data_IF_513123554967
#
_entry.id   IF_513123554967
#
_cell.length_a   1.000
_cell.length_b   1.000
_cell.length_c   1.000
_cell.angle_alpha   90.00
_cell.angle_beta   90.00
_cell.angle_gamma   90.00
#
_symmetry.space_group_name_H-M   'P 1'
#
loop_
_entity.id
_entity.type
_entity.pdbx_description
1 polymer ?
#
# COMPACT_ATOMS: atom_id res chain seq x y z
N UNK A 1 -71.18 4.76 38.80
CA UNK A 1 -69.66 5.45 38.54
C UNK A 1 -68.27 4.59 38.18
N UNK A 2 -68.05 5.21 36.75
CA UNK A 2 -67.27 4.71 36.30
C UNK A 2 -65.51 5.31 36.22
N UNK A 3 -64.52 5.07 36.69
CA UNK A 3 -63.41 5.33 37.09
C UNK A 3 -62.69 5.52 35.76
N UNK A 4 -62.17 6.60 35.48
CA UNK A 4 -61.45 6.68 33.93
C UNK A 4 -59.97 6.44 34.40
N UNK A 5 -58.84 5.40 33.62
CA UNK A 5 -57.86 4.74 34.67
C UNK A 5 -56.92 6.13 33.35
N UNK A 6 -55.86 6.96 33.73
CA UNK A 6 -55.28 7.36 32.91
C UNK A 6 -53.79 7.28 32.99
N UNK A 7 -53.39 7.04 31.95
CA UNK A 7 -52.18 6.11 31.15
C UNK A 7 -51.36 7.29 30.81
N UNK A 8 -50.35 7.08 32.26
CA UNK A 8 -49.37 8.49 31.75
C UNK A 8 -48.35 7.78 30.82
N UNK A 9 -47.85 8.87 29.79
CA UNK A 9 -46.74 7.94 28.34
C UNK A 9 -45.52 8.88 29.48
N UNK A 10 -44.90 7.32 29.31
CA UNK A 10 -43.39 7.64 29.35
C UNK A 10 -42.74 8.33 28.62
N UNK A 11 -41.93 9.40 28.27
CA UNK A 11 -41.24 10.06 27.18
C UNK A 11 -40.10 9.15 26.93
N UNK A 12 -39.83 8.51 25.83
CA UNK A 12 -38.61 7.88 25.58
C UNK A 12 -37.08 8.46 25.47
N UNK A 13 -36.10 8.00 26.28
CA UNK A 13 -34.39 8.91 26.17
C UNK A 13 -34.44 8.88 24.54
N UNK A 14 -34.01 10.69 24.44
CA UNK A 14 -33.48 10.70 22.89
C UNK A 14 -32.05 10.15 23.05
N UNK A 15 -31.78 9.63 21.86
CA UNK A 15 -30.65 9.02 21.32
C UNK A 15 -29.97 10.17 21.07
N UNK A 16 -28.56 10.89 22.12
CA UNK A 16 -27.82 11.59 21.61
C UNK A 16 -26.69 10.91 20.13
N UNK A 17 -27.44 11.93 19.46
CA UNK A 17 -26.59 11.27 18.28
C UNK A 17 -24.87 11.90 18.39
N UNK A 18 -23.85 10.32 18.46
CA UNK A 18 -22.61 10.49 18.17
C UNK A 18 -22.12 11.98 17.36
N UNK A 19 -21.28 12.49 17.64
CA UNK A 19 -20.84 13.60 17.02
C UNK A 19 -19.50 12.18 15.95
N UNK A 20 -20.53 12.58 14.33
CA UNK A 20 -19.92 12.64 13.57
C UNK A 20 -17.68 12.64 13.53
N UNK A 21 -17.34 12.16 14.23
CA UNK A 21 -16.07 11.89 13.66
C UNK A 21 -15.68 12.22 12.67
N UNK A 22 -15.30 13.55 11.86
CA UNK A 22 -15.22 13.85 10.36
C UNK A 22 -13.71 12.83 10.66
N UNK A 23 -13.31 12.06 9.78
CA UNK A 23 -12.45 11.00 9.33
C UNK A 23 -11.64 12.12 8.86
N UNK A 24 -10.44 12.86 9.58
CA UNK A 24 -9.66 14.00 8.94
C UNK A 24 -8.92 12.96 7.45
N UNK A 25 -9.46 13.17 6.62
CA UNK A 25 -9.37 12.60 4.91
C UNK A 25 -8.08 13.51 4.83
N UNK A 26 -6.73 13.31 5.50
CA UNK A 26 -5.52 13.73 5.21
C UNK A 26 -5.53 14.10 4.16
N UNK A 27 -5.10 15.52 3.36
CA UNK A 27 -5.06 15.17 2.06
C UNK A 27 -3.06 15.04 1.54
N UNK A 28 -3.50 13.65 1.25
CA UNK A 28 -2.09 12.83 0.98
C UNK A 28 -2.08 12.75 -0.20
N UNK A 29 -0.92 13.21 -0.68
CA UNK A 29 -0.21 12.96 -1.99
C UNK A 29 -0.58 11.78 -2.44
N UNK A 30 -0.67 11.08 -3.88
CA UNK A 30 -0.57 10.29 -4.65
C UNK A 30 0.50 9.90 -5.62
N UNK A 31 1.55 8.90 -5.30
CA UNK A 31 2.63 8.66 -6.38
C UNK A 31 2.43 7.33 -6.92
N UNK A 32 2.52 7.65 -7.95
CA UNK A 32 2.55 6.80 -9.12
C UNK A 32 3.65 6.37 -9.61
N UNK A 33 4.25 4.39 -9.46
CA UNK A 33 5.25 4.17 -9.82
C UNK A 33 5.05 3.44 -10.51
N UNK A 34 5.74 3.32 -12.17
CA UNK A 34 5.63 2.31 -13.40
C UNK A 34 6.54 1.20 -12.75
N UNK A 35 5.96 0.29 -13.40
CA UNK A 35 6.82 -1.45 -13.55
C UNK A 35 6.90 -1.44 -14.77
N UNK A 36 8.24 -1.71 -15.29
CA UNK A 36 8.37 -2.46 -16.43
C UNK A 36 9.72 -3.04 -16.70
N UNK A 37 10.04 -4.17 -16.94
CA UNK A 37 11.17 -4.74 -17.28
C UNK A 37 11.74 -3.95 -18.72
N UNK A 38 10.63 -4.20 -19.40
CA UNK A 38 10.80 -4.00 -21.44
C UNK A 38 11.32 -2.64 -21.42
N UNK A 39 11.06 -1.19 -20.44
CA UNK A 39 10.97 0.08 -20.44
C UNK A 39 12.53 0.35 -19.45
N UNK A 40 13.04 -0.34 -18.40
CA UNK A 40 13.80 0.26 -18.08
C UNK A 40 14.76 -0.83 -17.19
N UNK A 41 15.33 -1.11 -18.39
CA UNK A 41 16.58 -2.27 -18.11
C UNK A 41 17.82 -1.64 -17.89
N UNK A 42 18.05 -0.88 -18.06
CA UNK A 42 19.63 -0.41 -17.76
C UNK A 42 19.35 -0.37 -15.78
N UNK A 43 20.30 -0.76 -15.27
CA UNK A 43 20.85 -1.40 -13.64
C UNK A 43 20.84 0.23 -12.94
N UNK A 44 20.39 0.18 -12.28
CA UNK A 44 20.72 1.47 -10.92
C UNK A 44 20.80 0.89 -9.96
N UNK A 45 21.72 1.80 -9.24
CA UNK A 45 22.41 1.29 -7.59
C UNK A 45 21.30 2.55 -6.86
N UNK A 46 21.04 2.14 -5.52
CA UNK A 46 20.47 2.63 -4.67
C UNK A 46 21.45 2.11 -3.20
N UNK A 47 20.92 2.52 -1.88
CA UNK A 47 22.10 2.32 -0.84
C UNK A 47 21.67 0.79 -0.61
N UNK A 48 20.41 0.49 -0.84
CA UNK A 48 19.96 -0.74 -0.78
C UNK A 48 20.86 -2.13 -1.48
N UNK A 49 21.37 -1.52 -2.68
CA UNK A 49 21.61 -2.32 -4.20
C UNK A 49 21.29 -2.13 -5.40
N UNK A 50 21.47 -3.15 -6.09
CA UNK A 50 20.53 -2.75 -7.54
C UNK A 50 19.33 -2.73 -7.98
N UNK A 51 18.94 -1.90 -8.59
CA UNK A 51 17.56 -2.00 -9.44
C UNK A 51 17.11 -1.91 -10.69
N UNK A 52 16.01 -2.55 -11.08
CA UNK A 52 15.59 -2.62 -13.00
C UNK A 52 14.03 -2.50 -12.82
N UNK A 53 13.47 -2.54 -13.77
CA UNK A 53 12.15 -2.18 -14.06
C UNK A 53 11.14 -1.47 -13.62
N UNK A 54 11.82 -0.70 -12.38
CA UNK A 54 10.84 0.08 -11.17
C UNK A 54 11.66 1.78 -11.66
N UNK A 55 10.10 2.23 -12.03
CA UNK A 55 10.16 4.24 -11.75
C UNK A 55 9.43 4.62 -10.82
N UNK A 56 9.65 5.94 -10.32
CA UNK A 56 11.05 5.78 -9.91
C UNK A 56 11.72 4.62 -9.09
N UNK A 57 12.78 4.18 -9.02
CA UNK A 57 13.00 3.07 -8.03
C UNK A 57 13.55 3.24 -6.80
N UNK A 58 13.89 4.57 -5.94
CA UNK A 58 13.42 4.87 -4.59
C UNK A 58 12.15 6.27 -4.96
N UNK A 59 11.30 5.61 -4.07
CA UNK A 59 9.68 6.57 -3.83
C UNK A 59 9.90 7.20 -2.62
N UNK A 60 9.66 8.79 -2.55
CA UNK A 60 9.92 9.47 -1.32
C UNK A 60 8.33 10.18 -1.50
N UNK A 61 7.74 9.81 -0.36
CA UNK A 61 6.61 9.99 0.47
C UNK A 61 6.56 10.49 1.69
N UNK A 62 5.18 11.20 2.72
CA UNK A 62 5.11 11.00 3.70
C UNK A 62 4.17 10.33 4.14
N UNK A 63 3.88 10.44 6.00
CA UNK A 63 2.97 9.22 6.23
C UNK A 63 1.81 10.09 5.83
N UNK A 64 0.22 9.13 5.41
CA UNK A 64 -0.62 9.59 4.95
C UNK A 64 -0.86 9.75 3.39
N UNK A 65 0.91 9.69 2.64
CA UNK A 65 0.33 9.61 1.61
C UNK A 65 0.07 8.23 1.13
N UNK A 66 -0.01 7.74 -0.45
CA UNK A 66 -0.54 7.05 -1.40
C UNK A 66 0.42 6.62 -2.14
N UNK A 67 0.72 5.05 -2.66
CA UNK A 67 1.42 4.78 -3.56
C UNK A 67 0.88 4.14 -4.72
N UNK A 68 0.94 4.07 -6.07
CA UNK A 68 0.15 2.90 -6.56
C UNK A 68 0.64 3.18 -7.61
N UNK A 69 1.25 1.33 -8.10
CA UNK A 69 1.79 0.71 -8.89
C UNK A 69 0.84 0.03 -10.25
N UNK A 70 1.70 0.92 -11.30
CA UNK A 70 1.26 0.57 -12.88
C UNK A 70 2.13 -0.55 -13.76
N UNK A 71 1.20 -1.46 -14.11
CA UNK A 71 1.97 -2.82 -14.90
C UNK A 71 1.91 -1.91 -15.71
N UNK A 72 3.34 -1.51 -16.74
CA UNK A 72 3.75 -0.37 -18.07
C UNK A 72 4.42 -1.36 -19.29
N UNK A 73 4.43 -2.93 -18.47
CA UNK A 73 5.28 -3.88 -19.38
C UNK A 73 3.99 -5.09 -19.94
N UNK A 74 4.64 -6.17 -20.55
CA UNK A 74 3.62 -6.92 -21.18
C UNK A 74 3.79 -8.25 -20.39
N UNK A 75 4.35 -8.39 -19.33
CA UNK A 75 4.63 -9.68 -18.33
C UNK A 75 3.77 -9.35 -16.79
N UNK A 76 3.47 -10.00 -16.52
CA UNK A 76 2.53 -10.25 -14.97
C UNK A 76 3.65 -9.45 -14.03
N UNK A 77 3.51 -8.41 -13.23
CA UNK A 77 4.07 -7.70 -12.61
C UNK A 77 3.27 -7.82 -10.92
N UNK A 78 4.37 -8.01 -9.84
CA UNK A 78 3.71 -7.46 -8.33
C UNK A 78 4.91 -6.33 -7.90
N UNK A 79 4.57 -5.72 -6.72
CA UNK A 79 4.94 -4.74 -5.51
C UNK A 79 4.96 -5.72 -4.46
N UNK A 80 5.66 -6.60 -4.29
CA UNK A 80 5.93 -6.95 -2.95
C UNK A 80 7.10 -6.47 -1.57
N UNK A 81 6.34 -6.38 -0.32
CA UNK A 81 7.23 -6.13 0.73
C UNK A 81 8.16 -6.98 1.24
N UNK A 82 9.54 -6.41 1.19
CA UNK A 82 10.53 -6.96 1.72
C UNK A 82 10.97 -7.06 3.53
N UNK A 83 10.06 -8.16 4.04
CA UNK A 83 9.74 -7.83 5.37
C UNK A 83 11.39 -7.69 6.45
N UNK A 84 11.53 -6.57 7.30
CA UNK A 84 12.33 -6.03 7.92
C UNK A 84 14.27 -6.39 6.97
N UNK A 85 13.92 -6.34 5.73
CA UNK A 85 15.12 -5.98 5.31
C UNK A 85 15.95 -4.66 5.06
N UNK A 86 16.80 -4.45 5.58
CA UNK A 86 17.76 -2.88 5.10
C UNK A 86 18.59 -3.29 4.09
N UNK A 87 18.99 -4.45 3.56
CA UNK A 87 18.87 -4.37 2.30
C UNK A 87 17.88 -5.42 1.42
N UNK A 88 18.77 -5.74 -0.06
CA UNK A 88 18.14 -6.48 -0.72
C UNK A 88 18.85 -7.93 -0.46
N UNK A 89 17.78 -8.96 -0.53
CA UNK A 89 18.27 -10.61 0.01
C UNK A 89 18.26 -11.14 -1.09
N UNK A 90 18.77 -12.39 -1.15
CA UNK A 90 18.93 -13.45 -2.44
C UNK A 90 17.48 -13.37 -2.86
N UNK A 91 16.91 -14.23 -1.36
CA UNK A 91 15.51 -14.79 -1.59
C UNK A 91 14.67 -14.31 -0.76
N UNK A 92 13.74 -13.40 -1.42
CA UNK A 92 12.56 -13.11 -0.49
C UNK A 92 11.19 -14.42 0.39
N UNK A 93 11.87 -15.58 0.32
CA UNK A 93 10.93 -16.44 0.44
C UNK A 93 9.41 -16.28 0.18
N UNK A 94 8.75 -15.27 -0.77
CA UNK A 94 7.58 -15.00 -0.87
C UNK A 94 6.62 -16.50 -0.97
N UNK A 95 5.32 -16.49 -0.28
CA UNK A 95 4.14 -17.26 -0.91
C UNK A 95 3.51 -16.70 -1.54
N UNK A 96 2.40 -17.37 -2.18
CA UNK A 96 1.46 -16.90 -2.77
C UNK A 96 0.72 -15.58 -2.09
N UNK A 97 0.64 -15.12 -0.95
CA UNK A 97 0.17 -14.20 -0.38
C UNK A 97 0.65 -13.04 -1.36
N UNK A 98 2.03 -13.08 -1.77
CA UNK A 98 2.58 -12.09 -2.60
C UNK A 98 1.72 -11.82 -4.36
N UNK A 99 0.96 -12.68 -4.64
CA UNK A 99 0.06 -12.94 -5.78
C UNK A 99 -1.40 -12.16 -5.28
N UNK A 100 -1.90 -11.36 -3.94
CA UNK A 100 -2.88 -11.02 -3.53
C UNK A 100 -2.92 -9.37 -2.99
N UNK A 101 -3.49 -8.77 -3.62
CA UNK A 101 -3.47 -6.85 -2.47
C UNK A 101 -3.58 -7.09 -1.09
N UNK A 102 -2.80 -6.83 -0.48
CA UNK A 102 -2.91 -6.93 0.83
C UNK A 102 -1.96 -5.58 1.65
N UNK A 103 -2.22 -5.60 2.84
CA UNK A 103 -1.61 -4.35 3.68
C UNK A 103 -1.79 -3.08 3.53
N UNK A 104 -0.89 -2.55 4.19
CA UNK A 104 -0.36 -1.01 3.67
C UNK A 104 1.19 -0.84 3.85
N UNK A 105 2.00 0.25 3.16
CA UNK A 105 3.29 0.62 3.24
C UNK A 105 3.73 1.13 4.95
N UNK A 106 4.37 0.04 5.22
CA UNK A 106 5.17 0.25 6.78
C UNK A 106 5.61 -1.20 7.33
N UNK A 107 6.07 -1.32 8.40
CA UNK A 107 6.53 -2.77 8.62
C UNK A 107 6.79 -4.00 8.30
N UNK A 108 4.78 -4.34 8.19
CA UNK A 108 4.20 -5.53 7.74
C UNK A 108 4.36 -5.98 6.78
N UNK A 109 3.74 -7.31 6.61
CA UNK A 109 3.68 -7.74 5.27
C UNK A 109 2.69 -6.64 4.43
N UNK A 110 2.86 -6.46 3.00
CA UNK A 110 2.16 -5.73 2.32
C UNK A 110 2.50 -5.84 0.56
N UNK A 111 1.47 -5.91 -0.23
CA UNK A 111 1.76 -6.30 -1.68
C UNK A 111 0.60 -5.44 -2.46
N UNK A 112 1.19 -5.30 -3.85
CA UNK A 112 -0.15 -5.05 -4.52
C UNK A 112 -0.95 -6.51 -5.77
N UNK A 113 -0.41 -7.23 -5.01
CA UNK A 113 -0.87 -8.53 -5.40
C UNK A 113 -0.55 -8.76 -7.37
N UNK A 114 -1.29 -9.42 -7.70
CA UNK A 114 -0.76 -9.73 -9.48
C UNK A 114 -1.02 -8.83 -10.71
N UNK A 115 -0.32 -7.77 -10.98
CA UNK A 115 -0.91 -7.06 -11.97
C UNK A 115 -0.94 -7.21 -13.17
N UNK A 116 -1.54 -7.79 -14.00
CA UNK A 116 -1.39 -8.18 -15.27
C UNK A 116 -1.13 -6.80 -16.38
N UNK A 117 -0.74 -6.27 -17.31
CA UNK A 117 -0.61 -5.77 -18.85
C UNK A 117 -1.59 -4.51 -18.49
N UNK A 118 -0.98 -3.50 -18.06
CA UNK A 118 -1.71 -1.78 -17.99
C UNK A 118 -2.24 -1.97 -16.89
N UNK A 119 -2.45 -2.43 -15.94
CA UNK A 119 -3.49 -2.73 -14.52
C UNK A 119 -2.84 -1.75 -13.59
N UNK A 120 -3.42 -1.04 -13.21
CA UNK A 120 -3.10 -0.13 -11.81
C UNK A 120 -3.74 -0.80 -10.45
N UNK A 121 -2.57 -0.80 -9.29
CA UNK A 121 -3.01 -1.39 -7.76
C UNK A 121 -3.95 -0.41 -7.25
N UNK A 122 -4.46 -0.76 -5.65
CA UNK A 122 -4.94 -0.09 -5.32
C UNK A 122 -4.24 0.98 -4.46
N UNK A 123 -4.40 2.36 -4.51
CA UNK A 123 -3.52 2.87 -3.43
C UNK A 123 -2.73 2.04 -2.02
N UNK A 124 -2.00 1.81 -2.10
CA UNK A 124 -0.95 1.49 -0.87
C UNK A 124 -0.48 3.21 0.13
N UNK A 125 -0.76 3.02 1.04
CA UNK A 125 -1.26 4.34 2.29
C UNK A 125 0.06 3.95 2.83
N UNK A 126 0.72 5.05 3.18
CA UNK A 126 2.48 5.07 3.81
C UNK A 126 1.65 5.38 5.59
N UNK A 127 2.24 4.23 6.54
CA UNK A 127 1.69 4.58 7.65
C UNK A 127 2.61 4.86 8.61
N UNK A 128 3.54 4.70 8.46
CA UNK A 128 5.01 5.01 9.54
C UNK A 128 6.04 5.33 8.95
N UNK A 129 6.63 6.37 9.02
CA UNK A 129 8.18 6.49 8.80
C UNK A 129 9.18 5.37 8.69
N UNK A 130 9.82 5.39 7.77
CA UNK A 130 10.80 4.33 7.40
C UNK A 130 11.38 4.11 6.01
N UNK A 131 12.38 2.79 5.77
CA UNK A 131 12.59 2.68 4.66
C UNK A 131 12.05 0.97 4.39
N UNK A 132 11.47 1.36 3.22
CA UNK A 132 10.79 -0.17 2.70
C UNK A 132 11.16 -0.42 1.89
N UNK A 133 11.55 -1.79 1.93
CA UNK A 133 12.44 -2.23 0.07
C UNK A 133 11.58 -3.23 -0.29
N UNK A 134 11.18 -3.50 -1.50
CA UNK A 134 10.20 -4.37 -2.60
C UNK A 134 10.95 -4.74 -3.54
N UNK A 135 9.85 -5.65 -4.16
CA UNK A 135 10.43 -6.20 -5.25
C UNK A 135 9.13 -7.16 -6.14
N UNK A 136 9.35 -7.39 -7.01
CA UNK A 136 8.63 -8.17 -8.15
C UNK A 136 8.57 -9.97 -7.79
N UNK A 137 7.61 -10.40 -7.48
CA UNK A 137 7.43 -11.60 -6.66
C UNK A 137 8.02 -12.68 -8.11
N UNK A 138 7.93 -12.68 -9.46
CA UNK A 138 7.92 -13.28 -10.84
C UNK A 138 9.45 -13.17 -11.47
N UNK A 139 9.98 -11.17 -11.23
CA UNK A 139 11.37 -11.18 -11.06
C UNK A 139 12.25 -10.63 -10.61
N UNK A 140 11.81 -11.09 -9.48
CA UNK A 140 13.11 -10.57 -8.13
C UNK A 140 14.18 -11.24 -8.70
N UNK A 141 14.77 -11.77 -9.23
CA UNK A 141 15.93 -12.39 -9.21
C UNK A 141 16.82 -11.69 -10.24
N UNK A 142 16.01 -11.06 -11.44
CA UNK A 142 16.16 -10.18 -12.69
C UNK A 142 16.51 -9.12 -11.97
N UNK A 143 16.19 -8.41 -10.77
CA UNK A 143 16.60 -7.15 -10.24
C UNK A 143 15.49 -6.32 -9.79
N UNK A 144 13.96 -6.81 -10.06
CA UNK A 144 13.11 -5.75 -10.26
C UNK A 144 12.71 -5.42 -8.93
N UNK A 145 13.10 -4.18 -8.82
CA UNK A 145 13.41 -4.12 -7.22
C UNK A 145 13.25 -2.47 -6.87
N UNK A 146 12.57 -1.95 -5.80
CA UNK A 146 12.96 -0.60 -5.47
C UNK A 146 12.51 -0.23 -3.81
N UNK A 147 13.13 0.91 -3.53
CA UNK A 147 12.53 1.50 -2.30
C UNK A 147 11.71 2.33 -1.73
N UNK A 148 10.95 2.48 -1.48
CA UNK A 148 9.73 3.52 -0.34
C UNK A 148 11.02 4.46 0.70
N UNK A 149 10.89 5.49 1.18
CA UNK A 149 11.23 6.11 1.47
C UNK A 149 9.92 6.92 2.45
N UNK A 150 9.39 6.91 3.24
CA UNK A 150 8.47 6.99 4.11
C UNK A 150 9.12 8.15 5.12
N UNK A 151 8.37 9.70 5.07
CA UNK A 151 8.99 10.75 5.74
C UNK A 151 8.00 10.72 6.89
N UNK A 152 8.14 11.67 7.70
CA UNK A 152 7.02 12.17 9.13
C UNK A 152 5.85 12.80 8.34
#
# INVERSE_FOLDING_TARGET
>A
MAAAAVLAAVPAPAHAARPHQSQDQGNGTTVVVSLSLSKYTAVKAIDAGSTVGVKPDVIRVHVGDSVVFVNDDTDHHTATSLLNAATFVDDPRWTDDALRPNGEIGPGFWSTGDLSPGQRSAPLIARKPGTYLFGCFFDYGAGMRGEIVVEP
#
